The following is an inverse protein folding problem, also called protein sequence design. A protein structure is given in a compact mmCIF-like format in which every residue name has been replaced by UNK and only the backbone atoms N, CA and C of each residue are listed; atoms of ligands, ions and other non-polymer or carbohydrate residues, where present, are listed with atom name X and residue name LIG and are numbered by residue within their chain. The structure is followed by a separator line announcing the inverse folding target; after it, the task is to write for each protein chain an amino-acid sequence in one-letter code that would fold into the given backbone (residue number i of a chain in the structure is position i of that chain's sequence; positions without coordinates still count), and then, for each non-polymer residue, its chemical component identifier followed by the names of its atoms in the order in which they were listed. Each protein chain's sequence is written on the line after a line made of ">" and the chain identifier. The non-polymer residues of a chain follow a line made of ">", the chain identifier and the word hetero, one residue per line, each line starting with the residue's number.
data_IF_388231941715
#
_entry.id   IF_388231941715
#
_cell.length_a   1.000
_cell.length_b   1.000
_cell.length_c   1.000
_cell.angle_alpha   90.00
_cell.angle_beta   90.00
_cell.angle_gamma   90.00
#
_symmetry.space_group_name_H-M   'P 1'
#
loop_
_entity.id
_entity.type
_entity.pdbx_description
1 polymer ?
#
# COMPACT_ATOMS: atom_id res chain seq x y z
N UNK A 1 43.73 20.26 -6.71
CA UNK A 1 42.18 20.72 -6.77
C UNK A 1 41.55 20.02 -7.68
N UNK A 2 41.98 19.49 -8.83
CA UNK A 2 41.27 18.07 -9.64
C UNK A 2 40.40 17.22 -9.44
N UNK A 3 41.17 16.91 -8.01
CA UNK A 3 41.02 15.55 -7.10
C UNK A 3 39.61 15.34 -6.47
N UNK A 4 39.59 17.13 -5.79
CA UNK A 4 38.39 17.63 -5.31
C UNK A 4 36.97 17.73 -5.94
N UNK A 5 37.69 18.22 -7.21
CA UNK A 5 35.98 18.56 -8.09
C UNK A 5 35.61 17.25 -8.90
N UNK A 6 36.87 16.01 -8.83
CA UNK A 6 36.60 14.44 -9.42
C UNK A 6 35.64 14.08 -8.68
N UNK A 7 35.85 14.07 -7.13
CA UNK A 7 34.82 13.31 -6.22
C UNK A 7 33.46 14.03 -5.70
N UNK A 8 33.41 15.34 -5.92
CA UNK A 8 32.18 16.09 -5.98
C UNK A 8 31.21 15.60 -7.40
N UNK A 9 32.13 15.77 -8.65
CA UNK A 9 31.48 15.56 -9.64
C UNK A 9 30.81 13.73 -9.74
N UNK A 10 31.47 12.70 -9.02
CA UNK A 10 31.46 11.21 -8.76
C UNK A 10 29.85 11.30 -7.87
N UNK A 11 29.55 12.11 -6.94
CA UNK A 11 28.39 12.42 -6.05
C UNK A 11 27.64 13.22 -6.41
N UNK A 12 28.02 14.11 -7.15
CA UNK A 12 26.88 14.58 -8.08
C UNK A 12 25.98 13.61 -9.41
N UNK A 13 26.72 12.97 -9.92
CA UNK A 13 26.34 11.96 -10.68
C UNK A 13 25.57 10.85 -10.52
N UNK A 14 25.79 10.33 -8.41
CA UNK A 14 24.89 9.19 -7.73
C UNK A 14 24.03 10.16 -6.91
N UNK A 15 23.63 11.41 -6.87
CA UNK A 15 22.50 11.78 -6.42
C UNK A 15 21.10 11.73 -7.27
N UNK A 16 21.30 11.73 -8.09
CA UNK A 16 19.59 11.45 -9.13
C UNK A 16 19.20 9.44 -8.81
N UNK A 17 20.46 8.52 -8.31
CA UNK A 17 19.88 7.56 -8.29
C UNK A 17 18.87 7.26 -6.96
N UNK A 18 19.53 8.47 -6.02
CA UNK A 18 19.56 8.26 -4.35
C UNK A 18 17.85 8.66 -4.32
N UNK A 19 16.98 9.42 -5.21
CA UNK A 19 15.50 9.80 -4.77
C UNK A 19 14.37 9.14 -5.49
N UNK A 20 14.85 7.81 -5.58
CA UNK A 20 13.32 7.11 -5.99
C UNK A 20 13.32 6.51 -4.82
N UNK A 21 12.45 6.70 -3.49
CA UNK A 21 11.47 5.79 -2.97
C UNK A 21 10.08 5.74 -3.70
N UNK A 22 10.10 4.59 -4.37
CA UNK A 22 9.03 4.44 -4.89
C UNK A 22 8.04 3.68 -4.48
N UNK A 23 6.67 4.16 -3.97
CA UNK A 23 5.45 3.04 -3.93
C UNK A 23 5.04 2.32 -4.50
N UNK A 24 4.64 1.29 -4.76
CA UNK A 24 4.38 0.93 -5.75
C UNK A 24 2.58 0.36 -5.47
N UNK A 25 1.68 0.98 -5.85
CA UNK A 25 0.49 0.68 -6.09
C UNK A 25 0.01 -0.19 -7.11
N UNK A 26 -1.40 -0.69 -6.36
CA UNK A 26 -1.79 -2.00 -6.97
C UNK A 26 -3.66 -1.62 -7.54
N UNK A 27 -4.07 -1.71 -8.37
CA UNK A 27 -5.54 -1.44 -8.82
C UNK A 27 -6.28 -2.55 -9.29
N UNK A 28 -6.95 -2.73 -8.43
CA UNK A 28 -7.95 -4.07 -8.18
C UNK A 28 -9.26 -4.19 -8.88
N UNK A 29 -9.81 -4.71 -9.81
CA UNK A 29 -11.24 -4.60 -10.07
C UNK A 29 -12.26 -5.81 -9.91
N UNK A 30 -13.30 -6.17 -10.08
CA UNK A 30 -14.26 -7.16 -9.65
C UNK A 30 -14.05 -8.19 -8.69
N UNK A 31 -14.73 -9.08 -8.69
CA UNK A 31 -14.78 -9.83 -7.45
C UNK A 31 -15.86 -9.63 -6.61
N UNK A 32 -15.54 -10.13 -5.43
CA UNK A 32 -17.16 -9.96 -4.50
C UNK A 32 -16.64 -9.98 -2.78
N UNK A 33 -17.41 -8.77 -2.67
CA UNK A 33 -16.74 -8.42 -1.15
C UNK A 33 -18.12 -9.13 -0.36
N UNK A 34 -18.10 -10.08 0.52
CA UNK A 34 -19.36 -10.86 1.03
C UNK A 34 -18.80 -10.41 2.37
N UNK A 35 -19.73 -10.56 3.23
CA UNK A 35 -19.63 -10.56 5.03
C UNK A 35 -20.70 -9.35 5.63
N UNK A 36 -21.00 -8.84 6.69
CA UNK A 36 -22.13 -8.53 7.16
C UNK A 36 -21.19 -8.15 8.99
N UNK A 37 -21.94 -8.30 10.33
CA UNK A 37 -21.62 -7.74 11.92
C UNK A 37 -20.22 -8.89 11.68
N UNK A 38 -19.51 -9.69 11.24
CA UNK A 38 -18.59 -10.27 11.69
C UNK A 38 -17.18 -10.08 10.76
N UNK A 39 -17.46 -8.75 10.20
CA UNK A 39 -16.56 -8.77 9.34
C UNK A 39 -16.41 -9.11 7.40
N UNK A 40 -15.77 -8.49 6.50
CA UNK A 40 -15.70 -8.76 5.38
C UNK A 40 -14.64 -9.69 4.65
N UNK A 41 -15.12 -10.29 3.63
CA UNK A 41 -14.20 -11.04 2.63
C UNK A 41 -14.17 -10.79 1.44
N UNK A 42 -13.14 -10.32 0.64
CA UNK A 42 -13.09 -10.43 -0.64
C UNK A 42 -12.08 -11.36 -1.39
N UNK A 43 -12.98 -12.23 -2.36
CA UNK A 43 -12.41 -12.85 -3.40
C UNK A 43 -12.38 -12.88 -4.74
N UNK A 44 -12.19 -13.22 -5.55
CA UNK A 44 -12.41 -13.07 -6.90
C UNK A 44 -11.62 -12.02 -7.72
N UNK A 45 -10.87 -10.87 -6.65
CA UNK A 45 -10.84 -9.92 -7.41
C UNK A 45 -9.82 -9.90 -8.15
N UNK A 46 -9.99 -9.30 -9.08
CA UNK A 46 -8.33 -9.45 -10.28
C UNK A 46 -7.83 -7.90 -10.42
N UNK A 47 -6.19 -8.31 -10.19
CA UNK A 47 -5.27 -7.34 -10.49
C UNK A 47 -5.47 -6.44 -11.73
N UNK A 48 -5.84 -5.50 -12.41
CA UNK A 48 -5.78 -4.68 -13.54
C UNK A 48 -4.57 -3.98 -13.74
N UNK A 49 -3.94 -3.24 -12.54
CA UNK A 49 -2.60 -2.63 -12.49
C UNK A 49 -1.71 -3.00 -11.21
N UNK A 50 -0.60 -3.00 -11.70
CA UNK A 50 1.02 -3.12 -10.80
C UNK A 50 1.62 -1.90 -10.77
N UNK A 51 1.75 -1.14 -10.25
CA UNK A 51 2.88 0.07 -10.53
C UNK A 51 2.47 0.59 -11.85
N UNK A 52 3.70 0.82 -13.02
CA UNK A 52 3.76 1.28 -13.88
C UNK A 52 2.88 -0.01 -15.15
N UNK A 53 2.86 -0.86 -14.63
CA UNK A 53 2.22 -2.03 -15.69
C UNK A 53 0.84 -2.09 -15.51
N UNK A 54 -0.10 -2.10 -16.64
CA UNK A 54 -1.74 -1.76 -16.84
C UNK A 54 -1.68 -3.31 -17.50
N UNK A 55 -2.69 -4.31 -17.21
CA UNK A 55 -3.56 -5.52 -17.83
C UNK A 55 -4.88 -5.83 -17.34
N UNK A 56 -5.38 -6.70 -18.27
CA UNK A 56 -6.49 -7.25 -18.01
C UNK A 56 -6.67 -7.96 -16.65
N UNK A 57 -5.91 -9.17 -16.49
CA UNK A 57 -5.50 -10.07 -15.52
C UNK A 57 -3.44 -9.75 -15.33
N UNK A 58 -3.50 -9.33 -13.78
CA UNK A 58 -2.09 -9.61 -13.13
C UNK A 58 -1.66 -10.47 -12.13
N UNK A 59 -3.05 -10.54 -12.14
CA UNK A 59 -3.01 -11.89 -10.40
C UNK A 59 -4.52 -11.33 -9.69
N UNK A 60 -4.69 -11.94 -8.69
CA UNK A 60 -5.35 -11.77 -7.90
C UNK A 60 -5.24 -10.69 -6.21
N UNK A 61 -6.13 -10.21 -5.98
CA UNK A 61 -6.02 -9.52 -4.59
C UNK A 61 -7.52 -10.25 -3.30
N UNK A 62 -7.27 -10.39 -2.40
CA UNK A 62 -8.09 -11.11 -1.89
C UNK A 62 -7.48 -10.61 0.36
N UNK A 63 -8.89 -10.71 0.61
CA UNK A 63 -8.26 -10.10 1.73
C UNK A 63 -9.93 -10.46 2.84
N UNK A 64 -9.52 -10.23 4.07
CA UNK A 64 -10.55 -11.02 5.18
C UNK A 64 -10.41 -9.31 6.28
N UNK A 65 -11.75 -9.12 7.01
CA UNK A 65 -11.26 -7.81 8.07
C UNK A 65 -11.97 -8.58 8.84
N UNK A 66 -11.42 -8.04 10.45
CA UNK A 66 -12.39 -8.46 11.91
C UNK A 66 -13.43 -7.92 11.81
N UNK A 67 -14.46 -8.26 12.82
CA UNK A 67 -15.83 -7.31 13.02
C UNK A 67 -15.78 -6.54 12.93
N UNK A 68 -17.32 -5.78 13.18
CA UNK A 68 -17.03 -3.94 13.51
C UNK A 68 -17.51 -4.15 15.04
N UNK A 69 -16.77 -3.25 15.44
CA UNK A 69 -16.86 -2.54 16.34
C UNK A 69 -17.18 -1.62 16.68
N UNK A 70 -18.12 -0.75 15.66
CA UNK A 70 -18.77 -0.15 15.82
C UNK A 70 -19.57 0.16 14.53
N UNK A 71 -21.25 0.71 14.33
CA UNK A 71 -21.79 0.57 13.17
C UNK A 71 -22.32 -0.70 13.02
N UNK A 72 -22.39 -0.92 11.29
CA UNK A 72 -22.76 -2.25 10.91
C UNK A 72 -22.42 -2.17 9.10
N UNK A 73 -22.40 -3.32 8.86
CA UNK A 73 -22.29 -3.33 7.05
C UNK A 73 -23.36 -2.19 6.32
N UNK A 74 -24.52 -1.93 7.07
CA UNK A 74 -25.51 -1.23 5.95
C UNK A 74 -25.15 0.54 5.96
N UNK A 75 -24.85 0.96 7.62
CA UNK A 75 -24.68 1.82 7.28
C UNK A 75 -23.41 2.70 7.91
N UNK A 76 -22.49 1.86 7.82
CA UNK A 76 -20.91 2.36 7.68
C UNK A 76 -20.84 1.72 9.50
N UNK A 77 -19.65 1.93 9.52
CA UNK A 77 -18.99 1.78 10.61
C UNK A 77 -17.51 1.53 11.19
N UNK A 78 -16.53 1.15 11.96
CA UNK A 78 -15.44 0.82 12.05
C UNK A 78 -15.69 -0.72 11.83
N UNK A 79 -14.24 -1.27 11.53
CA UNK A 79 -14.30 -2.72 11.70
C UNK A 79 -13.06 -3.06 12.55
N UNK A 80 -12.55 -4.28 13.22
CA UNK A 80 -11.60 -4.36 14.31
C UNK A 80 -10.52 -5.01 13.70
N UNK A 81 -9.12 -4.38 13.60
CA UNK A 81 -7.58 -4.66 13.61
C UNK A 81 -7.76 -6.24 13.00
N UNK A 82 -6.64 -6.70 12.04
CA UNK A 82 -6.63 -7.83 12.00
C UNK A 82 -7.00 -8.66 10.70
N UNK A 83 -7.47 -9.87 10.86
CA UNK A 83 -7.94 -10.67 9.30
C UNK A 83 -6.53 -11.05 8.50
N UNK A 84 -6.73 -11.14 7.41
CA UNK A 84 -5.79 -11.13 6.10
C UNK A 84 -5.77 -10.61 4.83
N UNK A 85 -4.60 -9.94 4.57
CA UNK A 85 -4.60 -9.59 3.17
C UNK A 85 -3.68 -9.64 2.41
N UNK A 86 -4.15 -10.47 1.31
CA UNK A 86 -2.76 -11.08 0.10
C UNK A 86 -2.99 -10.45 -1.11
N UNK A 87 -2.35 -9.97 -1.60
CA UNK A 87 -1.56 -9.91 -3.09
C UNK A 87 -0.90 -10.71 -3.95
N UNK A 88 -1.47 -11.91 -4.95
CA UNK A 88 -1.06 -12.94 -5.47
C UNK A 88 -1.14 -12.14 -7.24
N UNK A 89 0.46 -12.23 -7.70
CA UNK A 89 0.75 -12.03 -9.29
C UNK A 89 0.59 -13.55 -9.93
N UNK A 90 0.56 -13.58 -11.07
CA UNK A 90 0.37 -14.41 -11.96
C UNK A 90 1.56 -14.91 -12.56
N UNK A 91 2.50 -13.78 -12.82
CA UNK A 91 3.66 -14.48 -13.70
C UNK A 91 3.89 -13.40 -15.17
N UNK A 92 2.49 -12.67 -15.14
CA UNK A 92 2.57 -11.70 -16.76
C UNK A 92 3.05 -10.68 -16.42
N UNK A 93 3.09 -10.20 -17.56
CA UNK A 93 3.90 -8.84 -18.29
C UNK A 93 5.16 -8.33 -17.28
N UNK A 94 5.71 -9.31 -16.45
CA UNK A 94 6.62 -8.49 -15.50
C UNK A 94 6.41 -8.84 -14.49
N UNK A 95 5.09 -8.78 -13.84
CA UNK A 95 4.86 -8.97 -12.46
C UNK A 95 5.19 -10.67 -11.99
N UNK A 96 5.64 -10.43 -10.45
CA UNK A 96 5.92 -12.16 -10.19
C UNK A 96 5.03 -12.49 -10.08
N UNK A 97 4.93 -14.21 -10.27
CA UNK A 97 4.05 -15.52 -10.14
C UNK A 97 4.49 -15.72 -8.24
N UNK A 98 3.05 -15.99 -7.50
CA UNK A 98 2.97 -16.06 -6.60
C UNK A 98 3.13 -14.95 -5.58
N UNK A 99 3.41 -15.67 -4.22
CA UNK A 99 2.58 -13.89 -3.46
C UNK A 99 3.73 -12.93 -2.93
N UNK A 100 2.72 -11.96 -3.86
CA UNK A 100 3.53 -10.47 -3.57
C UNK A 100 4.12 -9.75 -2.48
N UNK A 101 2.63 -9.75 -1.82
CA UNK A 101 2.30 -9.23 -0.60
C UNK A 101 1.69 -10.20 0.27
N UNK A 102 1.74 -10.16 1.84
CA UNK A 102 1.02 -10.52 2.46
C UNK A 102 1.19 -10.01 3.84
N UNK A 103 -0.37 -9.56 4.80
CA UNK A 103 -0.93 -8.72 5.90
C UNK A 103 -1.51 -8.90 6.49
N UNK A 104 -2.12 -7.57 7.27
CA UNK A 104 -2.79 -7.64 8.37
C UNK A 104 -3.40 -6.69 8.43
N UNK A 105 -4.38 -6.00 8.78
CA UNK A 105 -5.60 -4.47 9.04
C UNK A 105 -4.53 -4.28 9.84
N UNK A 106 -3.84 -3.14 10.42
CA UNK A 106 -3.43 -2.29 11.21
C UNK A 106 -4.39 -2.44 12.63
N UNK A 107 -3.53 -2.30 14.26
CA UNK A 107 -4.94 -2.16 15.13
C UNK A 107 -4.27 -0.14 15.33
N UNK A 108 -3.12 0.27 14.23
CA UNK A 108 -2.81 1.61 14.41
C UNK A 108 -3.79 2.89 14.22
N UNK A 109 -4.27 1.91 13.04
CA UNK A 109 -5.58 3.02 11.91
C UNK A 109 -6.88 1.97 12.15
N UNK A 110 -7.48 2.32 12.23
CA UNK A 110 -9.24 1.93 12.50
C UNK A 110 -9.39 1.65 11.06
N UNK A 111 -9.77 -0.07 10.86
CA UNK A 111 -10.74 0.26 9.00
C UNK A 111 -11.30 0.66 9.15
N UNK A 112 -12.35 1.39 8.53
CA UNK A 112 -13.42 2.32 8.19
C UNK A 112 -14.26 1.70 7.07
N UNK A 113 -15.71 1.45 7.62
CA UNK A 113 -16.23 1.46 6.49
C UNK A 113 -17.36 2.78 5.98
N UNK A 114 -17.24 3.24 4.88
CA UNK A 114 -17.89 4.59 4.84
C UNK A 114 -19.54 4.45 3.72
N UNK A 115 -20.27 4.64 4.33
CA UNK A 115 -21.45 4.94 3.56
C UNK A 115 -21.34 6.54 2.90
N UNK A 116 -21.42 6.31 1.37
CA UNK A 116 -22.06 7.93 0.90
C UNK A 116 -23.29 7.60 0.43
N UNK A 117 -24.72 8.39 0.23
CA UNK A 117 -25.60 8.41 -0.02
C UNK A 117 -25.60 9.43 -1.73
N UNK A 118 -25.60 9.07 -2.69
CA UNK A 118 -25.16 9.90 -3.62
C UNK A 118 -26.51 10.96 -4.12
N UNK A 119 -26.59 11.69 -5.24
CA UNK A 119 -27.91 12.67 -5.19
C UNK A 119 -28.67 11.92 -5.92
N UNK A 120 -28.42 10.49 -7.08
CA UNK A 120 -29.56 10.02 -7.25
C UNK A 120 -30.33 8.78 -6.74
N UNK A 121 -29.46 8.94 -5.44
CA UNK A 121 -30.08 8.00 -4.46
C UNK A 121 -29.81 6.78 -4.42
N UNK A 122 -28.34 6.67 -4.70
CA UNK A 122 -27.62 5.05 -4.87
C UNK A 122 -26.56 5.03 -3.73
N UNK A 123 -26.22 4.10 -3.06
CA UNK A 123 -25.47 4.17 -1.91
C UNK A 123 -23.94 3.89 -2.49
N UNK A 124 -22.86 4.27 -2.23
CA UNK A 124 -21.34 3.98 -2.79
C UNK A 124 -20.90 3.81 -0.93
N UNK A 125 -20.41 2.60 -1.18
CA UNK A 125 -19.52 2.32 0.38
C UNK A 125 -18.24 2.67 0.06
N UNK A 126 -17.17 2.88 0.99
CA UNK A 126 -15.44 2.82 1.12
C UNK A 126 -14.97 2.16 1.97
N UNK A 127 -14.38 1.19 1.63
CA UNK A 127 -13.65 0.76 2.99
C UNK A 127 -12.19 1.03 2.89
N UNK A 128 -11.83 1.95 3.91
CA UNK A 128 -10.13 2.23 3.90
C UNK A 128 -9.57 1.47 5.39
N UNK A 129 -8.37 1.52 4.80
CA UNK A 129 -7.36 0.70 6.00
C UNK A 129 -6.08 0.66 5.90
N UNK A 130 -5.27 1.05 6.89
CA UNK A 130 -3.94 0.60 7.03
C UNK A 130 -3.38 -0.97 7.13
N UNK A 131 -3.14 -1.33 6.38
CA UNK A 131 -2.04 -3.09 6.24
C UNK A 131 -0.71 -2.58 7.36
N UNK A 132 -0.64 -3.89 7.63
CA UNK A 132 0.75 -4.25 8.08
C UNK A 132 1.29 -5.49 7.20
N UNK A 133 2.76 -5.42 6.77
CA UNK A 133 3.43 -6.74 5.93
C UNK A 133 3.27 -7.86 7.43
N UNK A 134 3.74 -9.05 6.66
CA UNK A 134 3.83 -10.25 7.84
C UNK A 134 5.01 -10.16 8.52
N UNK A 135 5.97 -9.17 7.94
CA UNK A 135 7.56 -8.75 8.20
C UNK A 135 7.05 -7.74 9.11
N UNK A 136 5.90 -7.17 9.81
CA UNK A 136 5.86 -5.73 10.70
C UNK A 136 5.80 -4.73 10.15
N UNK A 137 6.71 -4.43 8.74
CA UNK A 137 6.66 -3.46 7.92
C UNK A 137 5.37 -2.41 7.76
N UNK A 138 5.45 -1.20 8.49
CA UNK A 138 4.02 -0.32 8.54
C UNK A 138 4.19 0.20 6.93
N UNK A 139 3.36 0.14 6.17
CA UNK A 139 3.45 1.02 5.26
C UNK A 139 2.22 1.00 4.14
N UNK A 140 1.11 -0.16 3.63
CA UNK A 140 0.28 -0.55 3.03
C UNK A 140 -0.78 0.46 3.23
N UNK A 141 -1.81 1.48 2.66
CA UNK A 141 -3.02 1.87 2.90
C UNK A 141 -3.75 1.04 1.53
N UNK A 142 -4.94 0.73 2.17
CA UNK A 142 -6.01 -0.02 0.97
C UNK A 142 -7.49 0.93 1.03
N UNK A 143 -7.70 1.51 0.14
CA UNK A 143 -9.29 1.94 -0.04
C UNK A 143 -10.21 0.96 -1.42
N UNK A 144 -11.22 0.64 -0.96
CA UNK A 144 -12.37 -0.42 -1.74
C UNK A 144 -13.54 0.01 -1.87
N UNK A 145 -13.84 0.44 -3.25
CA UNK A 145 -14.78 1.24 -3.58
C UNK A 145 -16.21 -0.23 -3.70
N UNK A 146 -17.43 0.26 -3.46
CA UNK A 146 -18.46 -0.63 -3.91
C UNK A 146 -19.74 0.40 -3.87
N UNK A 147 -20.70 -0.34 -5.06
CA UNK A 147 -21.99 0.24 -5.27
C UNK A 147 -22.85 -0.80 -5.18
N UNK A 148 -23.93 -0.17 -4.11
CA UNK A 148 -25.40 -1.21 -3.84
C UNK A 148 -26.46 -1.02 -5.00
N UNK A 149 -26.52 0.59 -5.56
CA UNK A 149 -27.70 1.31 -5.73
C UNK A 149 -28.54 1.28 -4.96
N UNK A 150 -29.90 1.53 -5.07
CA UNK A 150 -30.88 2.10 -4.27
C UNK A 150 -30.92 1.33 -2.88
N UNK A 151 -30.47 0.06 -3.00
CA UNK A 151 -30.61 -0.44 -1.62
C UNK A 151 -29.07 -0.53 -0.78
N UNK A 152 -29.45 -1.11 0.32
CA UNK A 152 -28.11 -0.81 1.20
C UNK A 152 -27.32 -2.30 0.89
N UNK A 153 -26.09 -2.31 1.57
CA UNK A 153 -25.53 -3.75 1.26
C UNK A 153 -26.19 -4.49 2.34
N UNK A 154 -26.14 -5.90 1.36
CA UNK A 154 -27.05 -6.75 1.91
C UNK A 154 -26.10 -8.05 1.78
N UNK A 155 -25.11 -8.22 2.22
CA UNK A 155 -24.67 -9.31 2.74
C UNK A 155 -23.31 -9.53 1.42
N UNK A 156 -23.52 -9.02 0.21
CA UNK A 156 -22.73 -9.24 -1.22
C UNK A 156 -22.88 -8.17 -1.69
N UNK A 157 -21.79 -7.85 -2.39
CA UNK A 157 -21.60 -6.77 -3.60
C UNK A 157 -20.14 -7.23 -4.74
N UNK A 158 -20.40 -6.83 -5.96
CA UNK A 158 -19.66 -6.44 -6.41
C UNK A 158 -18.61 -5.48 -6.05
N UNK A 159 -17.01 -5.65 -6.34
CA UNK A 159 -16.24 -4.75 -6.37
C UNK A 159 -16.48 -3.89 -7.68
N UNK A 160 -16.23 -2.49 -8.05
CA UNK A 160 -16.54 -1.75 -8.35
C UNK A 160 -14.09 -1.29 -9.23
N UNK A 161 -13.68 -0.81 -7.78
CA UNK A 161 -12.49 -0.75 -8.19
C UNK A 161 -11.92 -0.61 -6.96
N UNK A 162 -10.31 -0.97 -6.29
CA UNK A 162 -9.79 -0.55 -4.98
C UNK A 162 -8.16 -0.50 -4.97
N UNK A 163 -7.95 0.45 -4.66
CA UNK A 163 -6.49 0.80 -4.98
C UNK A 163 -5.66 0.02 -3.34
N UNK A 164 -4.90 0.15 -3.58
CA UNK A 164 -3.48 -0.68 -2.72
C UNK A 164 -2.39 0.16 -2.99
N UNK A 165 -2.21 0.98 -1.87
CA UNK A 165 -0.32 1.43 -2.02
C UNK A 165 0.36 1.02 -0.83
N UNK A 166 1.52 0.14 -1.70
CA UNK A 166 2.53 -0.22 -0.80
C UNK A 166 3.89 0.92 -0.91
N UNK A 167 3.89 1.72 0.58
CA UNK A 167 5.01 2.56 1.29
C UNK A 167 6.27 1.49 1.69
N UNK A 168 7.14 1.73 0.94
CA UNK A 168 8.52 1.09 1.65
C UNK A 168 9.34 1.87 2.55
N UNK A 169 9.26 1.57 3.77
CA UNK A 169 9.90 2.33 4.61
C UNK A 169 11.75 2.69 3.26
N UNK A 170 12.14 4.16 3.38
CA UNK A 170 13.13 3.90 2.80
C UNK A 170 14.66 2.86 3.56
N UNK A 171 15.01 2.87 2.40
CA UNK A 171 16.17 1.73 2.87
C UNK A 171 17.25 3.12 3.83
N UNK A 172 17.51 2.30 4.85
CA UNK A 172 18.65 2.98 5.55
C UNK A 172 20.36 3.27 5.44
N UNK A 173 19.89 2.73 3.97
CA UNK A 173 21.45 3.27 3.14
C UNK A 173 21.67 4.71 2.75
N UNK A 174 20.65 5.54 3.23
CA UNK A 174 20.39 6.80 3.04
C UNK A 174 21.08 7.24 4.00
N UNK A 175 20.62 7.42 4.83
CA UNK A 175 21.08 7.92 6.82
C UNK A 175 22.05 7.16 6.59
N UNK A 176 23.01 5.96 6.62
CA UNK A 176 24.22 5.54 6.76
C UNK A 176 25.53 6.01 5.86
N UNK A 177 24.83 6.35 4.55
CA UNK A 177 25.48 7.08 3.32
C UNK A 177 25.89 9.23 4.13
N UNK A 178 24.76 9.45 4.12
CA UNK A 178 24.82 10.61 5.05
C UNK A 178 25.48 10.85 6.27
N UNK A 179 25.57 9.89 6.83
CA UNK A 179 26.33 9.83 8.32
C UNK A 179 27.64 9.07 7.85
N UNK A 180 27.82 8.55 6.56
CA UNK A 180 29.01 8.48 6.22
C UNK A 180 30.22 9.25 5.29
N UNK A 181 29.16 10.10 5.12
CA UNK A 181 30.18 11.26 4.49
C UNK A 181 30.03 12.59 5.33
N UNK A 182 29.87 13.24 6.17
CA UNK A 182 29.93 13.51 7.41
C UNK A 182 31.06 13.27 8.48
N UNK A 183 30.92 11.25 8.65
CA UNK A 183 32.62 11.08 9.37
C UNK A 183 33.61 10.92 8.22
N UNK A 184 33.44 11.02 6.96
CA UNK A 184 34.83 11.18 6.65
C UNK A 184 34.92 13.10 6.36
N UNK A 185 34.13 13.80 6.29
CA UNK A 185 34.36 15.14 6.32
C UNK A 185 34.86 15.22 7.56
N UNK A 186 34.58 14.95 8.82
CA UNK A 186 35.20 14.77 10.09
C UNK A 186 36.52 14.79 9.60
N UNK A 187 36.89 13.35 9.53
CA UNK A 187 38.42 12.66 9.44
C UNK A 187 39.47 14.00 8.68
N UNK A 188 38.48 14.48 7.40
CA UNK A 188 39.48 15.34 6.59
C UNK A 188 40.03 16.30 7.28
N UNK A 189 38.94 17.59 7.67
CA UNK A 189 38.97 18.65 8.98
C UNK A 189 39.75 18.15 9.83
N UNK A 190 39.79 17.06 10.33
CA UNK A 190 40.66 16.60 12.19
C UNK A 190 42.41 16.45 10.89
N UNK A 191 42.54 16.03 9.93
CA UNK A 191 44.11 15.72 9.19
C UNK A 191 44.02 17.22 8.76
N UNK A 192 43.54 18.15 8.39
CA UNK A 192 43.74 19.48 7.52
C UNK A 192 44.01 20.70 9.16
N UNK A 193 43.64 20.27 10.24
CA UNK A 193 44.29 20.97 11.93
C UNK A 193 45.55 20.82 12.22
N UNK A 194 46.00 19.49 11.61
CA UNK A 194 47.21 19.08 12.34
C UNK A 194 48.49 18.68 11.29
N UNK A 195 48.04 19.63 10.09
CA UNK A 195 49.36 19.93 9.24
C UNK A 195 49.12 21.44 8.84
#
# INVERSE_FOLDING_TARGET
>A
MVKKILLLAVLALALPMAAFASSVGFTNAGGTLSGGSSGFTLTGSTLIKVGGIVGSNLGSLSFTTGAFTSGNAQQGGILAPGGTFTITGNGTNGVPNGVIFSGTFSSSNPVQWNLVTLADGTHSYTLTGAINSASGQVGATVQLTVSTGKGYFNGKVGVESGDTSLSVPEPGTLSLLGTGLIGLAGVIRRKLSLS
#
